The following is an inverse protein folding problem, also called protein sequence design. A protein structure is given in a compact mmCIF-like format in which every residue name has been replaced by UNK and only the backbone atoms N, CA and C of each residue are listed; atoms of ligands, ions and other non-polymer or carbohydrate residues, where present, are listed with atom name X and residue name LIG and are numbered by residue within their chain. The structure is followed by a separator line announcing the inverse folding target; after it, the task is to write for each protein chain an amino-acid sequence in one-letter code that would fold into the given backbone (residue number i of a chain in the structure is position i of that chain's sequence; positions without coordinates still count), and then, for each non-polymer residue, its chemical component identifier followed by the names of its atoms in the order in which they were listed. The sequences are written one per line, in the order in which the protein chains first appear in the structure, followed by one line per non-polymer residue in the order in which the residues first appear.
data_IF_950106495484
#
_entry.id   IF_950106495484
#
_cell.length_a   1.000
_cell.length_b   1.000
_cell.length_c   1.000
_cell.angle_alpha   90.00
_cell.angle_beta   90.00
_cell.angle_gamma   90.00
#
_symmetry.space_group_name_H-M   'P 1'
#
loop_
_entity.id
_entity.type
_entity.pdbx_description
1 polymer ?
#
# COMPACT_ATOMS: atom_id res chain seq x y z
N UNK A 1 7.74 13.72 5.77
CA UNK A 1 8.79 13.36 6.45
C UNK A 1 10.83 14.23 6.40
N UNK A 2 10.57 14.90 5.06
CA UNK A 2 11.90 15.65 5.38
C UNK A 2 11.60 17.12 6.14
N UNK A 3 9.95 17.20 6.20
CA UNK A 3 10.22 18.77 6.72
C UNK A 3 10.46 18.86 8.09
N UNK A 4 10.59 17.85 8.81
CA UNK A 4 10.80 17.88 9.82
C UNK A 4 12.62 17.47 10.71
N UNK A 5 13.03 17.23 9.48
CA UNK A 5 14.37 16.58 9.74
C UNK A 5 15.42 17.41 10.24
N UNK A 6 15.10 18.63 9.46
CA UNK A 6 15.92 19.88 9.80
C UNK A 6 15.96 20.56 10.75
N UNK A 7 14.62 20.83 11.39
CA UNK A 7 14.17 20.91 12.84
C UNK A 7 14.47 20.57 14.55
N UNK A 8 15.23 19.71 14.06
CA UNK A 8 15.27 18.73 15.29
C UNK A 8 16.96 18.87 15.69
N UNK A 9 17.03 19.20 16.75
CA UNK A 9 18.67 19.28 17.16
C UNK A 9 19.73 17.94 17.17
N UNK A 10 20.59 18.00 16.56
CA UNK A 10 21.52 16.36 16.36
C UNK A 10 21.37 15.87 17.55
N UNK A 11 21.26 15.64 18.81
CA UNK A 11 20.69 15.64 19.77
C UNK A 11 19.65 14.87 20.01
N UNK A 12 18.30 16.04 19.49
CA UNK A 12 17.85 15.23 19.99
C UNK A 12 17.27 14.22 18.04
N UNK A 13 17.75 14.30 17.14
CA UNK A 13 17.79 12.61 16.31
C UNK A 13 18.86 11.68 16.96
N UNK A 14 19.67 11.50 17.24
CA UNK A 14 20.56 11.17 18.50
C UNK A 14 19.69 9.84 18.75
N UNK A 15 18.84 10.63 20.23
CA UNK A 15 17.37 9.85 21.08
C UNK A 15 16.92 9.88 20.94
N UNK A 16 16.08 10.71 19.93
CA UNK A 16 14.78 10.60 19.75
C UNK A 16 14.01 9.77 18.50
N UNK A 17 14.95 9.82 17.64
CA UNK A 17 14.45 8.72 16.68
C UNK A 17 14.55 7.61 17.05
N UNK A 18 15.33 6.61 17.80
CA UNK A 18 14.84 5.37 17.70
C UNK A 18 13.94 5.02 18.80
N UNK A 19 13.61 6.05 19.41
CA UNK A 19 11.60 5.88 20.21
C UNK A 19 10.93 6.36 19.35
N UNK A 20 10.78 7.43 18.30
CA UNK A 20 10.05 7.62 17.51
C UNK A 20 9.86 6.38 16.35
N UNK A 21 10.81 5.60 16.15
CA UNK A 21 11.31 4.53 15.14
C UNK A 21 10.05 3.39 15.82
N UNK A 22 10.24 3.49 16.93
CA UNK A 22 9.07 2.18 17.58
C UNK A 22 7.65 2.99 17.95
N UNK A 23 7.65 4.17 17.79
CA UNK A 23 6.00 4.80 17.75
C UNK A 23 4.64 4.39 16.79
N UNK A 24 5.37 4.09 15.33
CA UNK A 24 5.05 3.66 14.22
C UNK A 24 3.44 2.61 14.71
N UNK A 25 4.14 1.42 15.70
CA UNK A 25 2.98 0.53 16.06
C UNK A 25 1.69 1.21 17.12
N UNK A 26 2.29 1.92 17.92
CA UNK A 26 1.33 2.92 18.56
C UNK A 26 0.23 3.85 17.96
N UNK A 27 0.81 4.12 16.28
CA UNK A 27 -0.30 5.23 16.04
C UNK A 27 -0.99 4.53 15.06
N UNK A 28 -0.96 3.36 14.87
CA UNK A 28 -2.15 2.48 13.78
C UNK A 28 -1.62 0.81 13.43
N UNK A 29 -2.26 0.18 13.46
CA UNK A 29 -2.22 -1.24 13.24
C UNK A 29 -1.52 -1.55 11.50
N UNK A 30 -2.57 -1.39 10.35
CA UNK A 30 -1.98 -1.43 9.25
C UNK A 30 -1.75 -0.24 8.33
N UNK A 31 -0.98 0.32 7.35
CA UNK A 31 -0.78 0.66 6.68
C UNK A 31 -1.08 0.44 5.37
N UNK A 32 -2.60 1.18 4.85
CA UNK A 32 -2.84 1.20 3.45
C UNK A 32 -2.59 2.53 2.96
N UNK A 33 -1.83 2.54 2.13
CA UNK A 33 -1.65 3.22 0.88
C UNK A 33 -2.28 3.22 -0.34
N UNK A 34 -2.53 4.44 -1.22
CA UNK A 34 -2.80 4.60 -2.22
C UNK A 34 -2.25 5.57 -3.16
N UNK A 35 -1.32 5.12 -4.76
CA UNK A 35 -0.58 6.30 -5.36
C UNK A 35 -1.27 5.89 -6.41
N UNK A 36 -2.10 7.23 -7.19
CA UNK A 36 -2.56 7.32 -8.21
C UNK A 36 -1.38 7.28 -9.60
N UNK A 37 -0.87 6.33 -10.74
CA UNK A 37 -0.12 6.72 -11.42
C UNK A 37 -0.36 7.97 -12.91
N UNK A 38 0.33 8.38 -13.56
CA UNK A 38 -0.39 8.98 -14.53
C UNK A 38 -1.00 7.79 -15.54
N UNK A 39 -1.80 8.51 -16.32
CA UNK A 39 -3.05 8.06 -17.12
C UNK A 39 -2.00 7.55 -18.71
N UNK A 40 -0.92 8.27 -18.53
CA UNK A 40 -0.34 8.95 -20.19
C UNK A 40 0.60 7.00 -19.66
N UNK A 41 0.64 5.90 -21.08
CA UNK A 41 1.30 5.03 -21.77
C UNK A 41 2.59 5.25 -20.64
N UNK A 42 3.01 4.30 -19.59
CA UNK A 42 4.36 4.29 -19.51
C UNK A 42 5.56 3.44 -20.24
N UNK A 43 6.60 3.75 -20.65
CA UNK A 43 7.56 3.22 -21.08
C UNK A 43 9.13 3.60 -20.38
N UNK A 44 10.32 2.28 -20.87
CA UNK A 44 10.93 2.59 -20.22
C UNK A 44 12.04 2.36 -21.59
N UNK A 45 12.86 3.35 -21.86
CA UNK A 45 13.90 2.72 -23.51
C UNK A 45 13.07 2.52 -24.45
N UNK A 46 11.40 2.28 -24.77
CA UNK A 46 10.71 2.67 -25.62
C UNK A 46 10.17 0.66 -25.53
N UNK A 47 10.38 0.41 -24.31
CA UNK A 47 9.48 -1.31 -24.00
C UNK A 47 8.06 -0.67 -22.91
N UNK A 48 6.71 -1.13 -23.21
CA UNK A 48 5.69 -0.67 -22.55
C UNK A 48 5.57 -1.11 -21.09
N UNK A 49 5.06 -0.60 -19.87
CA UNK A 49 5.41 -1.20 -18.74
C UNK A 49 4.18 -2.43 -18.66
N UNK A 50 4.96 -3.36 -18.59
CA UNK A 50 3.95 -4.76 -18.49
C UNK A 50 3.38 -5.10 -17.40
N UNK A 51 3.81 -4.70 -16.12
CA UNK A 51 3.26 -5.09 -14.85
C UNK A 51 3.55 -4.53 -13.81
N UNK A 52 2.68 -4.01 -12.75
CA UNK A 52 3.20 -2.99 -11.70
C UNK A 52 2.73 -3.48 -10.42
N UNK A 53 3.36 -3.62 -9.58
CA UNK A 53 3.63 -4.60 -8.26
C UNK A 53 3.60 -2.70 -7.10
N UNK A 54 2.79 -2.49 -6.94
CA UNK A 54 2.75 -1.11 -5.97
C UNK A 54 3.52 -2.06 -4.63
N UNK A 55 4.35 -1.03 -3.64
CA UNK A 55 5.29 -1.74 -2.69
C UNK A 55 5.30 -0.36 -1.34
N UNK A 56 4.60 -0.57 -0.11
CA UNK A 56 4.58 0.09 1.29
C UNK A 56 5.74 -0.02 2.22
N UNK A 57 6.34 0.52 2.14
CA UNK A 57 7.21 0.31 3.51
C UNK A 57 6.59 -0.34 4.89
N UNK A 58 7.28 -1.13 5.25
CA UNK A 58 6.73 -1.75 6.42
C UNK A 58 7.30 -1.48 7.75
N UNK A 59 6.73 -0.62 8.53
CA UNK A 59 7.45 0.14 9.40
C UNK A 59 8.05 -1.01 10.26
N UNK A 60 8.79 -0.49 11.76
CA UNK A 60 9.16 -1.28 12.29
C UNK A 60 8.06 -1.76 13.41
N UNK A 61 7.83 -3.48 13.40
CA UNK A 61 6.85 -3.80 14.07
C UNK A 61 5.18 -3.90 13.71
N UNK A 62 5.35 -3.54 12.57
CA UNK A 62 4.27 -3.98 11.97
C UNK A 62 4.16 -5.19 11.20
N UNK A 63 3.38 -5.52 11.13
CA UNK A 63 2.88 -7.26 10.27
C UNK A 63 2.88 -6.97 8.78
N UNK A 64 1.72 -6.07 8.49
CA UNK A 64 1.20 -5.71 7.13
C UNK A 64 1.06 -4.29 6.63
N UNK A 65 1.57 -4.22 5.73
CA UNK A 65 1.56 -2.65 4.65
C UNK A 65 0.92 -3.44 3.49
N UNK A 66 -0.04 -2.51 3.17
CA UNK A 66 -1.04 -2.49 1.47
C UNK A 66 -0.60 -1.57 0.59
N UNK A 67 -0.26 -1.27 -0.49
CA UNK A 67 -0.35 -0.27 -1.45
C UNK A 67 -1.23 -0.73 -2.51
N UNK A 68 -1.61 0.71 -3.23
CA UNK A 68 -2.79 0.45 -3.96
C UNK A 68 -2.28 1.19 -5.19
N UNK A 69 -2.14 1.03 -6.62
CA UNK A 69 -1.71 1.90 -7.30
C UNK A 69 -2.45 1.93 -8.49
N UNK A 70 -3.16 2.85 -8.96
CA UNK A 70 -4.64 2.62 -10.61
C UNK A 70 -3.16 2.91 -11.27
N UNK A 71 -3.42 1.94 -12.35
CA UNK A 71 -2.67 1.94 -13.78
C UNK A 71 -3.36 1.17 -15.25
N UNK A 72 -3.54 1.76 -16.10
CA UNK A 72 -5.00 1.18 -17.41
C UNK A 72 -5.48 0.89 -16.86
N UNK A 73 -6.58 1.15 -16.83
CA UNK A 73 -7.98 0.81 -15.94
C UNK A 73 -7.68 -0.25 -14.96
N UNK A 74 -6.87 -0.45 -14.41
CA UNK A 74 -6.81 -1.82 -13.65
C UNK A 74 -6.46 -1.04 -11.86
N UNK A 75 -7.16 -1.86 -10.99
CA UNK A 75 -6.29 -1.40 -9.77
C UNK A 75 -5.33 -2.57 -9.54
N UNK A 76 -3.78 -2.32 -9.17
CA UNK A 76 -2.94 -2.82 -8.34
C UNK A 76 -2.45 -2.97 -7.09
N UNK A 77 -2.73 -4.16 -6.22
CA UNK A 77 -2.31 -4.23 -5.16
C UNK A 77 -1.44 -4.98 -4.71
N UNK A 78 -0.63 -4.46 -4.03
CA UNK A 78 0.54 -4.65 -3.48
C UNK A 78 0.42 -5.42 -1.65
N UNK A 79 1.06 -6.17 -1.31
CA UNK A 79 1.20 -7.02 -0.52
C UNK A 79 2.45 -7.19 0.73
N UNK A 80 2.94 -6.32 1.39
CA UNK A 80 4.13 -6.24 2.16
C UNK A 80 3.54 -6.55 3.94
N UNK A 81 4.47 -7.59 4.06
CA UNK A 81 4.25 -8.48 5.16
C UNK A 81 5.69 -8.88 5.89
N UNK A 82 5.68 -9.11 7.39
CA UNK A 82 6.43 -9.65 8.08
C UNK A 82 6.26 -10.98 7.56
N UNK A 83 7.31 -11.96 7.61
CA UNK A 83 6.42 -13.40 6.93
C UNK A 83 6.74 -14.12 8.64
N UNK A 84 7.13 -13.59 9.65
CA UNK A 84 6.86 -14.49 10.76
C UNK A 84 5.72 -14.20 11.89
N UNK A 85 5.15 -12.68 11.25
CA UNK A 85 3.82 -12.27 12.10
C UNK A 85 2.73 -12.67 11.38
N UNK A 86 3.05 -12.53 9.72
CA UNK A 86 1.83 -13.09 8.75
C UNK A 86 2.24 -14.09 7.96
N UNK A 87 2.40 -15.31 8.41
CA UNK A 87 2.78 -16.69 7.50
C UNK A 87 1.86 -16.96 6.82
N UNK A 88 0.59 -16.44 6.61
CA UNK A 88 -0.67 -17.32 5.75
C UNK A 88 -0.72 -15.85 4.63
N UNK A 89 0.03 -15.11 4.54
CA UNK A 89 -0.03 -13.93 3.71
C UNK A 89 -0.68 -14.67 2.29
N UNK A 90 -0.48 -15.34 1.35
CA UNK A 90 -1.09 -16.40 0.36
C UNK A 90 -2.76 -16.05 0.34
N UNK A 91 -3.11 -16.58 1.58
CA UNK A 91 -5.06 -16.62 2.07
C UNK A 91 -5.44 -15.09 1.92
N UNK A 92 -4.59 -13.94 2.48
CA UNK A 92 -4.79 -12.66 2.45
C UNK A 92 -5.06 -12.38 1.03
N UNK A 93 -3.64 -12.65 0.11
CA UNK A 93 -4.19 -12.32 -1.76
C UNK A 93 -5.26 -13.01 -2.35
N UNK A 94 -5.53 -14.57 -1.72
CA UNK A 94 -6.59 -15.21 -2.36
C UNK A 94 -8.00 -14.24 -1.89
N UNK A 95 -8.42 -14.09 -1.10
CA UNK A 95 -9.24 -13.32 0.03
C UNK A 95 -9.71 -11.79 -0.79
N UNK A 96 -8.38 -11.26 -0.89
CA UNK A 96 -8.73 -9.59 -1.74
C UNK A 96 -9.22 -9.99 -3.12
N UNK A 97 -8.67 -11.08 -3.91
CA UNK A 97 -9.03 -11.37 -5.57
C UNK A 97 -10.18 -12.19 -5.15
N UNK A 98 -11.03 -12.82 -4.31
CA UNK A 98 -12.42 -13.19 -3.92
C UNK A 98 -12.99 -12.16 -3.88
N UNK A 99 -12.81 -10.73 -3.17
CA UNK A 99 -13.62 -10.38 -2.89
C UNK A 99 -13.75 -9.04 -4.39
N UNK A 100 -12.61 -8.50 -4.25
CA UNK A 100 -13.09 -8.00 -5.72
C UNK A 100 -13.47 -8.72 -6.89
N UNK A 101 -13.56 -10.06 -7.23
CA UNK A 101 -14.75 -10.70 -8.02
C UNK A 101 -16.10 -10.70 -7.55
N UNK A 102 -16.43 -10.63 -6.57
CA UNK A 102 -17.35 -10.94 -5.73
C UNK A 102 -18.11 -9.00 -6.09
N UNK A 103 -17.49 -8.18 -5.40
CA UNK A 103 -18.00 -7.22 -5.52
C UNK A 103 -18.24 -6.53 -6.94
N UNK A 104 -17.52 -6.94 -8.40
CA UNK A 104 -17.30 -6.80 -9.23
C UNK A 104 -18.87 -7.36 -9.69
N UNK A 105 -19.16 -8.80 -9.51
CA UNK A 105 -20.02 -9.41 -9.88
C UNK A 105 -21.55 -8.91 -9.43
N UNK A 106 -21.55 -7.64 -8.28
CA UNK A 106 -22.70 -7.10 -7.65
C UNK A 106 -22.95 -5.51 -8.66
N UNK A 107 -22.08 -5.18 -9.13
CA UNK A 107 -22.23 -4.05 -10.06
C UNK A 107 -22.46 -5.04 -11.85
N UNK A 108 -21.83 -5.87 -12.15
CA UNK A 108 -22.72 -6.38 -13.08
C UNK A 108 -23.57 -7.09 -13.31
N UNK A 109 -24.41 -7.46 -11.93
CA UNK A 109 -25.93 -7.80 -11.63
C UNK A 109 -26.64 -6.28 -11.01
N UNK A 110 -26.21 -5.22 -11.49
CA UNK A 110 -27.42 -4.04 -11.22
C UNK A 110 -27.53 -3.82 -9.73
N UNK A 111 -27.04 -4.41 -8.92
CA UNK A 111 -27.43 -4.83 -7.80
C UNK A 111 -26.95 -3.94 -6.50
N UNK A 112 -25.93 -3.09 -6.77
CA UNK A 112 -25.01 -1.81 -6.18
C UNK A 112 -25.14 -0.49 -7.09
N UNK A 113 -25.43 0.75 -6.94
CA UNK A 113 -25.21 1.43 -7.83
C UNK A 113 -23.94 2.11 -8.42
N UNK A 114 -23.97 2.80 -9.35
CA UNK A 114 -22.07 3.24 -10.06
C UNK A 114 -21.92 3.90 -8.46
N UNK A 115 -20.52 4.08 -7.82
CA UNK A 115 -19.97 4.68 -7.38
C UNK A 115 -20.18 6.36 -7.93
N UNK A 116 -21.03 7.50 -6.96
CA UNK A 116 -20.62 8.79 -7.13
C UNK A 116 -19.08 9.00 -7.24
N UNK A 117 -18.72 9.94 -8.17
CA UNK A 117 -17.61 10.07 -8.74
C UNK A 117 -17.75 11.66 -8.78
#
# INVERSE_FOLDING_TARGET
VAVLADQLHPLAHRFGAPLAANAARMLFDLLVTSVPLPRSALSLGGCPLSALYPMAPLARGQSLAIALSTYGGRVHVGLVADGKALPDLDRLAEAVQAEFDAIGALFTAGRVAAPVS
#
